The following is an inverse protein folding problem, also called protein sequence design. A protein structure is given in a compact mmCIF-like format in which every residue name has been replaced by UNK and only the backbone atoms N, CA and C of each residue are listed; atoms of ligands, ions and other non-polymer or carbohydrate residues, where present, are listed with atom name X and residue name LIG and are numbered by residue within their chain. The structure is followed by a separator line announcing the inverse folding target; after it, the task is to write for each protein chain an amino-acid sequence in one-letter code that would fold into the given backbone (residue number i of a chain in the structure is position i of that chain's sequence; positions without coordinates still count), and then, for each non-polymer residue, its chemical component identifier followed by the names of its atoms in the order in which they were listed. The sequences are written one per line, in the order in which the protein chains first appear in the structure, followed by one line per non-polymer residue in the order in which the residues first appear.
data_IF_115755173055
#
_entry.id   IF_115755173055
#
_cell.length_a   1.000
_cell.length_b   1.000
_cell.length_c   1.000
_cell.angle_alpha   90.00
_cell.angle_beta   90.00
_cell.angle_gamma   90.00
#
_symmetry.space_group_name_H-M   'P 1'
#
loop_
_entity.id
_entity.type
_entity.pdbx_description
1 polymer ?
#
# COMPACT_ATOMS: atom_id res chain seq x y z
N UNK A 1 49.99 -1.81 -7.90
CA UNK A 1 49.07 -1.76 -8.36
C UNK A 1 48.38 -1.95 -7.09
N UNK A 2 47.74 -0.95 -6.50
CA UNK A 2 46.15 -1.14 -5.81
C UNK A 2 45.31 -0.19 -5.84
N UNK A 3 44.10 -0.37 -6.26
CA UNK A 3 43.25 0.37 -6.56
C UNK A 3 42.33 1.01 -5.35
N UNK A 4 42.79 2.35 -4.91
CA UNK A 4 42.11 2.88 -3.97
C UNK A 4 40.72 3.78 -4.87
N UNK A 5 39.83 2.96 -4.17
CA UNK A 5 38.81 3.44 -4.57
C UNK A 5 37.50 3.00 -3.93
N UNK A 6 37.87 4.36 -3.11
CA UNK A 6 36.84 4.74 -2.21
C UNK A 6 35.68 5.73 -2.62
N UNK A 7 34.50 4.67 -2.68
CA UNK A 7 33.67 5.77 -3.58
C UNK A 7 32.60 5.58 -2.07
N UNK A 8 33.12 6.85 -1.62
CA UNK A 8 32.15 7.71 -0.20
C UNK A 8 30.84 7.80 -1.27
N UNK A 9 29.61 7.16 -1.22
CA UNK A 9 28.11 8.13 -1.09
C UNK A 9 27.93 8.42 0.12
N UNK A 10 28.70 9.89 -0.25
CA UNK A 10 27.90 11.22 0.90
C UNK A 10 26.90 11.45 -0.51
N UNK A 11 26.17 11.14 -0.23
CA UNK A 11 24.78 12.15 -1.06
C UNK A 11 24.09 12.12 0.08
N UNK A 12 23.77 14.03 -0.15
CA UNK A 12 22.67 14.20 1.03
C UNK A 12 21.59 13.88 0.57
N UNK A 13 20.62 13.72 1.62
CA UNK A 13 19.16 12.97 1.78
C UNK A 13 18.98 13.95 2.48
N UNK A 14 18.99 15.21 2.22
CA UNK A 14 17.85 16.46 2.10
C UNK A 14 16.96 16.63 1.22
N UNK A 15 16.43 15.11 0.39
CA UNK A 15 15.62 15.37 -0.37
C UNK A 15 14.37 16.39 -0.18
N UNK A 16 13.44 17.13 -0.36
CA UNK A 16 12.16 17.20 -0.09
C UNK A 16 11.36 16.70 -0.32
N UNK A 17 10.52 16.44 1.31
CA UNK A 17 9.28 15.28 1.35
C UNK A 17 8.40 16.05 0.52
N UNK A 18 8.39 14.91 -0.81
CA UNK A 18 6.80 15.21 -1.58
C UNK A 18 5.95 15.74 -0.96
N UNK A 19 5.13 16.65 -1.25
CA UNK A 19 3.99 16.93 -0.86
C UNK A 19 2.99 16.27 -0.84
N UNK A 20 3.27 14.54 -1.75
CA UNK A 20 2.38 14.15 -2.02
C UNK A 20 2.39 12.92 -0.87
N UNK A 21 3.65 13.13 -0.18
CA UNK A 21 3.92 11.43 0.66
C UNK A 21 3.70 11.61 1.99
N UNK A 22 2.75 12.70 2.70
CA UNK A 22 1.71 11.57 3.54
C UNK A 22 1.07 10.80 3.58
N UNK A 23 1.51 9.42 3.83
CA UNK A 23 1.05 7.91 3.65
C UNK A 23 0.50 7.62 4.92
N UNK A 24 -1.19 7.92 5.10
CA UNK A 24 -1.68 7.29 6.53
C UNK A 24 -2.05 6.01 6.56
N UNK A 25 -1.43 5.18 7.42
CA UNK A 25 -1.87 3.83 7.50
C UNK A 25 -2.54 3.51 8.53
N UNK A 26 -3.30 3.15 8.56
CA UNK A 26 -4.50 2.47 9.97
C UNK A 26 -4.97 0.97 10.02
N UNK A 27 -4.49 -0.05 10.79
CA UNK A 27 -4.66 -0.99 10.74
C UNK A 27 -6.15 -1.28 11.46
N UNK A 28 -7.29 -1.85 11.27
CA UNK A 28 -8.22 -2.45 11.91
C UNK A 28 -8.81 -3.37 11.89
N UNK A 29 -8.58 -4.20 12.44
CA UNK A 29 -8.75 -5.94 12.80
C UNK A 29 -8.08 -6.42 11.67
N UNK A 30 -8.85 -7.53 10.81
CA UNK A 30 -8.27 -7.88 9.18
C UNK A 30 -8.02 -6.78 8.10
N UNK A 31 -8.50 -5.88 8.10
CA UNK A 31 -7.93 -4.80 7.29
C UNK A 31 -6.96 -3.91 7.29
N UNK A 32 -6.43 -3.24 6.48
CA UNK A 32 -5.38 -2.93 6.40
C UNK A 32 -5.72 -0.98 5.61
N UNK A 33 -6.06 0.29 5.90
CA UNK A 33 -6.21 1.47 5.54
C UNK A 33 -5.43 2.04 5.10
N UNK A 34 -5.23 2.41 3.66
CA UNK A 34 -3.97 3.19 3.43
C UNK A 34 -4.26 4.43 2.60
N UNK A 35 -4.11 6.00 2.95
CA UNK A 35 -4.52 6.88 1.98
C UNK A 35 -3.16 7.57 2.18
N UNK A 36 -2.85 7.61 0.16
CA UNK A 36 -2.02 8.82 0.29
C UNK A 36 -3.04 9.91 -0.04
N UNK A 37 -2.00 11.11 0.83
CA UNK A 37 -2.65 12.57 0.78
C UNK A 37 -3.89 12.53 0.14
N UNK A 38 -4.47 13.18 -1.12
CA UNK A 38 -5.78 13.47 -1.41
C UNK A 38 -6.33 12.24 -1.93
N UNK A 39 -5.56 11.54 -2.29
CA UNK A 39 -6.07 10.25 -2.78
C UNK A 39 -7.43 9.71 -2.27
N UNK A 40 -8.17 8.47 -2.57
CA UNK A 40 -9.16 8.16 -2.20
C UNK A 40 -8.51 6.77 -1.41
N UNK A 41 -9.15 6.30 -0.07
CA UNK A 41 -8.80 5.31 0.65
C UNK A 41 -8.86 4.44 -0.44
N UNK A 42 -7.48 3.70 -0.05
CA UNK A 42 -7.74 2.30 -0.23
C UNK A 42 -7.94 1.13 0.82
N UNK A 43 -8.46 -0.13 0.78
CA UNK A 43 -8.59 -0.90 1.91
C UNK A 43 -8.40 -2.11 1.58
N UNK A 44 -7.35 -2.64 2.36
CA UNK A 44 -7.08 -4.18 2.07
C UNK A 44 -7.37 -4.74 2.79
N UNK A 45 -7.25 -6.32 2.79
CA UNK A 45 -7.40 -7.29 3.71
C UNK A 45 -6.05 -8.13 3.87
N UNK A 46 -6.26 -8.66 5.02
CA UNK A 46 -4.84 -9.53 5.49
C UNK A 46 -5.58 -10.89 4.53
N UNK A 47 -4.13 -11.40 4.19
CA UNK A 47 -4.78 -12.85 3.67
C UNK A 47 -4.23 -13.75 4.47
N UNK A 48 -4.92 -14.99 4.96
CA UNK A 48 -4.69 -15.97 5.13
C UNK A 48 -3.74 -17.13 4.59
N UNK A 49 -2.77 -17.65 6.00
CA UNK A 49 -1.37 -18.24 4.97
C UNK A 49 -2.41 -19.51 4.21
N UNK A 50 -1.78 -19.85 2.85
CA UNK A 50 -2.38 -20.82 1.87
C UNK A 50 -3.54 -20.16 0.96
N UNK A 51 -4.30 -19.01 1.29
CA UNK A 51 -4.67 -18.00 0.23
C UNK A 51 -4.06 -17.78 -0.49
N UNK A 52 -4.73 -18.13 -2.01
CA UNK A 52 -4.47 -17.94 -3.33
C UNK A 52 -5.26 -16.85 -3.69
N UNK A 53 -4.66 -15.53 -4.29
CA UNK A 53 -4.85 -14.55 -4.57
C UNK A 53 -4.90 -14.48 -6.00
N UNK A 54 -5.50 -13.48 -6.94
CA UNK A 54 -5.36 -13.69 -8.60
C UNK A 54 -4.02 -12.38 -8.80
N UNK A 55 -3.11 -12.92 -9.70
CA UNK A 55 -1.84 -12.24 -9.67
C UNK A 55 -1.78 -10.81 -10.19
N UNK A 56 -3.30 -10.33 -10.33
CA UNK A 56 -3.40 -9.10 -10.91
C UNK A 56 -4.07 -7.85 -9.86
N UNK A 57 -4.27 -8.83 -8.70
CA UNK A 57 -4.71 -7.80 -7.51
C UNK A 57 -3.37 -7.09 -6.71
N UNK A 58 -3.41 -6.04 -6.52
CA UNK A 58 -2.46 -5.20 -5.80
C UNK A 58 -2.27 -5.88 -4.55
N UNK A 59 -1.06 -6.12 -4.17
CA UNK A 59 -0.71 -6.74 -2.56
C UNK A 59 0.11 -5.67 -2.17
N UNK A 60 0.23 -5.38 -0.54
CA UNK A 60 1.09 -4.94 0.32
C UNK A 60 1.52 -5.55 1.46
N UNK A 61 2.66 -5.49 1.82
CA UNK A 61 3.08 -5.76 3.10
C UNK A 61 3.35 -4.52 4.69
N UNK A 62 2.53 -5.41 5.39
CA UNK A 62 2.98 -4.56 6.53
C UNK A 62 2.92 -5.15 8.20
N UNK A 63 3.80 -5.18 8.32
CA UNK A 63 4.62 -5.78 9.61
C UNK A 63 4.73 -7.48 9.62
N UNK A 64 5.37 -7.81 8.25
CA UNK A 64 5.30 -8.97 7.79
C UNK A 64 4.29 -9.95 7.59
N UNK A 65 2.69 -9.26 7.98
CA UNK A 65 1.44 -9.74 7.02
C UNK A 65 1.18 -9.46 5.73
N UNK A 66 1.02 -10.51 4.79
CA UNK A 66 0.37 -9.36 3.60
C UNK A 66 -0.82 -9.41 3.67
N UNK A 67 -1.00 -8.30 2.84
CA UNK A 67 -2.80 -7.40 2.43
C UNK A 67 -2.94 -8.09 1.11
N UNK A 68 -4.26 -8.13 0.80
CA UNK A 68 -4.50 -7.64 -0.47
C UNK A 68 -5.77 -6.47 -0.67
N UNK A 69 -5.10 -5.66 -1.90
CA UNK A 69 -6.42 -4.94 -2.13
C UNK A 69 -7.87 -5.71 -2.38
N UNK A 70 -8.93 -5.01 -1.51
CA UNK A 70 -10.15 -5.36 -1.57
C UNK A 70 -10.98 -4.35 -2.90
N UNK A 71 -11.44 -4.80 -3.78
CA UNK A 71 -12.38 -4.23 -4.87
C UNK A 71 -14.07 -3.76 -3.82
N UNK A 72 -14.01 -3.01 -3.04
CA UNK A 72 -15.74 -2.92 -2.86
C UNK A 72 -16.66 -2.99 -4.19
N UNK A 73 -17.04 -4.03 -4.01
CA UNK A 73 -18.75 -3.15 -5.58
C UNK A 73 -19.30 -2.27 -4.35
N UNK A 74 -19.31 -1.28 -5.03
CA UNK A 74 -20.49 0.31 -4.42
C UNK A 74 -21.81 -0.93 -4.80
N UNK A 75 -23.09 -0.97 -3.63
CA UNK A 75 -23.92 -1.86 -4.46
C UNK A 75 -24.80 -1.36 -4.01
N UNK A 76 -24.84 -0.09 -5.66
CA UNK A 76 -25.84 0.17 -6.22
C UNK A 76 -26.79 -0.20 -7.26
N UNK A 77 -27.42 -1.12 -6.83
CA UNK A 77 -28.84 -1.08 -7.20
C UNK A 77 -29.83 -1.88 -6.65
N UNK A 78 -30.77 -1.54 -5.71
CA UNK A 78 -31.78 -2.15 -5.52
C UNK A 78 -32.65 -1.13 -5.37
N UNK A 79 -32.80 0.01 -6.63
CA UNK A 79 -34.45 1.28 -6.72
C UNK A 79 -34.83 0.55 -7.98
N UNK A 80 -35.56 -0.42 -7.99
CA UNK A 80 -36.91 -0.23 -8.84
C UNK A 80 -38.08 -0.93 -7.81
N UNK A 81 -39.55 -0.68 -8.23
CA UNK A 81 -39.86 0.06 -8.82
C UNK A 81 -41.48 0.81 -8.09
N UNK A 82 -41.45 2.12 -8.30
CA UNK A 82 -43.27 2.40 -7.76
C UNK A 82 -43.70 3.08 -8.97
#
# INVERSE_FOLDING_TARGET
MTTDSAYSYRNHLDEPADPCSEQRLEVNGAYLLVQWGDHPLHIYRALMPGERVHYAVEQIEHEGQPYCLMWIEDDKEHSQPY
#
